data_IF_166121052509
#
_entry.id   IF_166121052509
#
_cell.length_a   1.000
_cell.length_b   1.000
_cell.length_c   1.000
_cell.angle_alpha   90.00
_cell.angle_beta   90.00
_cell.angle_gamma   90.00
#
_symmetry.space_group_name_H-M   'P 1'
#
loop_
_entity.id
_entity.type
_entity.pdbx_description
1 polymer ?
#
# COMPACT_ATOMS: atom_id res chain seq x y z
N UNK A 1 -20.15 -16.50 -3.38
CA UNK A 1 -20.27 -16.52 -1.58
C UNK A 1 -21.18 -15.26 -0.94
N UNK A 2 -21.93 -14.71 -0.87
CA UNK A 2 -22.02 -13.75 0.00
C UNK A 2 -21.96 -13.75 1.24
N UNK A 3 -20.18 -13.14 1.71
CA UNK A 3 -19.47 -12.78 2.62
C UNK A 3 -20.57 -12.22 3.78
N UNK A 4 -21.03 -12.37 5.13
CA UNK A 4 -21.84 -11.79 5.91
C UNK A 4 -20.68 -10.60 6.57
N UNK A 5 -20.69 -9.64 6.12
CA UNK A 5 -19.83 -8.57 7.05
C UNK A 5 -20.32 -8.21 8.47
N UNK A 6 -20.13 -8.37 9.08
CA UNK A 6 -20.21 -7.67 10.54
C UNK A 6 -19.14 -6.64 11.14
N UNK A 7 -19.11 -5.42 11.50
CA UNK A 7 -18.51 -4.73 12.06
C UNK A 7 -18.60 -4.64 13.20
N UNK A 8 -16.86 -4.12 13.91
CA UNK A 8 -17.27 -4.02 15.08
C UNK A 8 -16.05 -2.78 15.70
N UNK A 9 -16.64 -1.67 16.86
CA UNK A 9 -15.57 -1.10 17.14
C UNK A 9 -14.46 -1.73 17.50
N UNK A 10 -13.06 -1.22 16.50
CA UNK A 10 -12.17 -0.91 17.11
C UNK A 10 -11.47 -1.26 18.22
N UNK A 11 -11.91 -0.15 19.37
CA UNK A 11 -11.64 -0.13 20.80
C UNK A 11 -12.92 1.00 21.59
N UNK A 12 -12.77 1.03 22.26
CA UNK A 12 -13.50 1.63 23.60
C UNK A 12 -12.77 3.43 23.59
N UNK A 13 -11.57 3.44 23.20
CA UNK A 13 -10.68 4.44 23.25
C UNK A 13 -11.81 5.40 22.42
N UNK A 14 -12.00 7.11 22.88
CA UNK A 14 -12.65 7.71 22.12
C UNK A 14 -11.56 8.23 20.62
N UNK A 15 -10.55 8.10 21.21
CA UNK A 15 -9.34 8.56 19.68
C UNK A 15 -9.26 7.82 18.77
N UNK A 16 -9.83 6.27 18.71
CA UNK A 16 -10.88 5.24 18.09
C UNK A 16 -11.66 5.48 17.11
N UNK A 17 -12.77 6.38 17.99
CA UNK A 17 -14.18 6.07 18.07
C UNK A 17 -14.31 6.31 16.39
N UNK A 18 -13.75 6.62 15.23
CA UNK A 18 -13.86 6.19 13.67
C UNK A 18 -13.42 5.01 13.28
N UNK A 19 -12.80 4.61 13.98
CA UNK A 19 -11.88 2.92 13.57
C UNK A 19 -12.82 1.44 13.66
N UNK A 20 -13.09 0.76 13.01
CA UNK A 20 -13.89 -0.23 12.88
C UNK A 20 -13.40 -1.54 12.60
N UNK A 21 -13.35 -2.90 13.08
CA UNK A 21 -12.95 -3.87 12.65
C UNK A 21 -13.84 -4.83 11.91
N UNK A 22 -13.81 -5.84 10.73
CA UNK A 22 -14.81 -6.59 9.86
C UNK A 22 -14.12 -7.61 10.52
N UNK A 23 -15.15 -8.70 9.79
CA UNK A 23 -14.78 -10.02 9.92
C UNK A 23 -13.55 -10.50 9.20
N UNK A 24 -13.02 -11.62 9.40
CA UNK A 24 -11.81 -11.57 8.70
C UNK A 24 -12.06 -12.11 7.54
N UNK A 25 -11.31 -11.57 6.67
CA UNK A 25 -11.44 -12.72 4.84
C UNK A 25 -9.93 -13.78 4.68
N UNK A 26 -10.87 -15.09 4.53
CA UNK A 26 -10.27 -16.10 4.02
C UNK A 26 -9.71 -16.42 3.12
N UNK A 27 -8.41 -16.52 2.90
CA UNK A 27 -8.08 -16.98 2.01
C UNK A 27 -7.70 -18.32 1.49
N UNK A 28 -8.45 -19.56 1.09
CA UNK A 28 -8.58 -20.49 1.10
C UNK A 28 -7.24 -21.33 0.68
N UNK A 29 -6.47 -20.60 -0.38
CA UNK A 29 -5.05 -20.93 -1.20
C UNK A 29 -4.00 -20.93 -0.62
N UNK A 30 -3.71 -20.25 0.86
CA UNK A 30 -2.61 -20.30 1.69
C UNK A 30 -3.09 -20.46 3.04
N UNK A 31 -4.55 -20.68 2.89
CA UNK A 31 -4.89 -21.22 4.70
C UNK A 31 -4.84 -20.50 5.49
N UNK A 32 -5.04 -18.49 5.26
CA UNK A 32 -4.74 -17.86 6.20
C UNK A 32 -6.00 -16.96 6.29
N UNK A 33 -6.01 -15.68 6.98
CA UNK A 33 -6.82 -14.63 7.34
C UNK A 33 -6.40 -13.39 7.50
N UNK A 34 -7.24 -12.79 7.06
CA UNK A 34 -6.52 -10.96 6.85
C UNK A 34 -7.61 -10.16 7.62
N UNK A 35 -7.16 -9.89 8.89
CA UNK A 35 -8.57 -8.59 9.32
C UNK A 35 -8.47 -7.38 8.62
N UNK A 36 -9.84 -6.51 8.74
CA UNK A 36 -9.77 -5.16 7.73
C UNK A 36 -10.18 -4.71 8.62
N UNK A 37 -9.30 -3.33 8.39
CA UNK A 37 -9.23 -2.02 9.27
C UNK A 37 -10.27 -0.91 9.00
N UNK A 38 -11.05 -0.69 9.20
CA UNK A 38 -11.72 0.88 8.33
C UNK A 38 -11.63 2.07 9.35
N UNK A 39 -11.18 3.63 8.76
CA UNK A 39 -11.98 4.17 8.77
C UNK A 39 -13.00 4.92 8.47
N UNK A 40 -13.85 5.12 9.00
CA UNK A 40 -14.90 5.33 8.54
C UNK A 40 -15.23 7.53 9.07
N UNK A 41 -15.44 8.09 7.53
CA UNK A 41 -15.22 9.85 8.16
C UNK A 41 -16.74 9.88 8.79
N UNK A 42 -16.86 11.09 9.61
CA UNK A 42 -18.17 11.11 10.57
C UNK A 42 -19.48 11.57 9.11
N UNK A 43 -18.99 12.27 8.27
CA UNK A 43 -19.89 12.10 7.37
C UNK A 43 -19.52 11.57 5.68
N UNK A 44 -20.24 10.38 5.99
CA UNK A 44 -19.86 8.95 4.76
C UNK A 44 -20.64 9.08 4.07
N UNK A 45 -22.19 9.74 4.20
CA UNK A 45 -23.02 9.95 3.00
C UNK A 45 -22.22 10.27 1.30
N UNK A 46 -21.09 11.38 1.28
CA UNK A 46 -20.21 11.94 0.55
C UNK A 46 -18.91 11.38 0.76
N UNK A 47 -17.90 10.49 0.31
CA UNK A 47 -16.93 9.90 -0.05
C UNK A 47 -16.00 10.87 -1.25
N UNK A 48 -15.37 11.65 -0.62
CA UNK A 48 -14.44 12.46 -1.35
C UNK A 48 -13.12 11.42 -2.04
N UNK A 49 -12.77 10.37 -0.91
CA UNK A 49 -10.91 9.65 -1.73
C UNK A 49 -11.58 8.19 -0.63
N UNK A 50 -11.49 7.32 -1.45
CA UNK A 50 -11.06 6.15 -0.88
C UNK A 50 -9.94 5.96 -0.60
N UNK A 51 -9.14 5.15 0.40
CA UNK A 51 -7.68 4.39 0.06
C UNK A 51 -8.11 2.87 0.53
N UNK A 52 -7.70 2.10 -0.49
CA UNK A 52 -7.47 0.80 -0.02
C UNK A 52 -5.72 0.61 0.01
N UNK A 53 -5.62 0.25 1.35
CA UNK A 53 -3.95 0.13 1.77
C UNK A 53 -3.76 -1.12 2.23
N UNK A 54 -2.48 -1.46 2.18
CA UNK A 54 -1.73 -2.65 2.57
C UNK A 54 -1.15 -2.30 3.93
N UNK A 55 -0.80 -3.74 4.43
CA UNK A 55 -0.59 -3.96 6.28
C UNK A 55 -1.26 -2.77 6.56
N UNK A 56 -2.16 -3.11 6.76
CA UNK A 56 -3.23 -2.30 7.51
C UNK A 56 -3.58 -2.03 9.29
N UNK A 57 -2.62 -3.18 9.76
CA UNK A 57 -2.06 -3.00 11.39
C UNK A 57 -1.42 -2.23 11.73
N UNK A 58 -0.54 -1.26 10.30
CA UNK A 58 0.28 -0.22 10.82
C UNK A 58 -0.19 0.99 10.83
N UNK A 59 -1.13 0.93 10.84
CA UNK A 59 -2.11 2.62 10.41
C UNK A 59 -2.36 3.17 11.33
N UNK A 60 -2.73 2.70 12.58
CA UNK A 60 -3.77 3.41 13.74
C UNK A 60 -3.30 3.35 14.73
N UNK A 61 -2.42 1.85 15.03
CA UNK A 61 -2.48 1.90 16.69
C UNK A 61 -0.69 1.10 16.42
N UNK A 62 -0.03 1.84 17.45
CA UNK A 62 1.24 0.99 17.75
C UNK A 62 1.31 -0.32 18.42
N UNK A 63 0.49 -0.42 19.12
CA UNK A 63 -0.21 -1.89 19.81
C UNK A 63 -0.25 -2.96 18.67
N UNK A 64 -1.05 -2.60 17.69
CA UNK A 64 -0.91 -3.81 16.43
C UNK A 64 0.22 -3.76 15.37
N UNK A 65 1.37 -2.70 15.19
CA UNK A 65 2.50 -2.54 14.85
C UNK A 65 3.29 -3.54 14.90
N UNK A 66 3.54 -4.25 13.86
CA UNK A 66 4.54 -5.08 13.56
C UNK A 66 5.98 -4.71 14.38
N UNK A 67 6.53 -3.61 13.94
CA UNK A 67 7.51 -2.08 14.61
C UNK A 67 7.22 -1.61 16.18
N UNK A 68 6.02 -1.71 16.44
CA UNK A 68 5.32 -0.85 17.61
C UNK A 68 5.73 1.00 16.59
N UNK A 69 6.03 1.24 16.06
CA UNK A 69 5.64 2.56 14.94
C UNK A 69 4.49 2.64 14.10
N UNK A 70 4.18 3.35 13.89
CA UNK A 70 2.82 3.26 12.80
C UNK A 70 2.47 4.58 11.95
N UNK A 71 2.07 4.74 10.79
CA UNK A 71 1.90 6.00 9.76
C UNK A 71 0.73 6.80 10.22
N UNK A 72 0.62 6.97 11.76
CA UNK A 72 -0.43 8.16 12.44
C UNK A 72 -1.41 8.70 11.16
N UNK A 73 -1.66 7.86 10.53
CA UNK A 73 -2.57 7.89 9.40
C UNK A 73 -3.95 8.78 9.94
N UNK A 74 -4.65 8.14 10.70
CA UNK A 74 -5.58 9.17 11.66
C UNK A 74 -5.46 10.49 12.08
N UNK A 75 -4.70 11.09 12.67
CA UNK A 75 -4.27 12.74 12.78
C UNK A 75 -3.95 13.31 11.65
N UNK A 76 -2.92 12.52 10.79
CA UNK A 76 -3.10 12.97 8.83
C UNK A 76 -4.23 13.78 8.76
N UNK A 77 -4.97 12.34 8.73
CA UNK A 77 -6.57 12.71 7.60
C UNK A 77 -7.41 13.60 8.66
N UNK A 78 -7.34 14.06 10.04
CA UNK A 78 -7.91 14.74 10.73
C UNK A 78 -7.94 16.10 10.43
N UNK A 79 -6.33 16.22 10.27
CA UNK A 79 -5.87 17.62 9.79
C UNK A 79 -6.44 18.02 8.50
N UNK A 80 -5.44 17.10 7.64
CA UNK A 80 -6.88 17.60 5.93
C UNK A 80 -8.39 17.67 5.64
N UNK A 81 -8.95 16.45 6.86
CA UNK A 81 -10.49 16.73 6.94
C UNK A 81 -10.92 18.52 7.53
N UNK A 82 -10.00 18.69 8.05
CA UNK A 82 -10.54 19.96 8.94
C UNK A 82 -10.06 21.09 8.28
N UNK A 83 -8.89 21.11 7.64
CA UNK A 83 -7.92 22.30 6.95
C UNK A 83 -8.74 21.88 5.38
N UNK A 84 -8.93 21.36 4.62
CA UNK A 84 -9.72 21.32 3.16
C UNK A 84 -11.10 21.09 3.53
N UNK A 85 -11.96 20.25 3.88
CA UNK A 85 -13.56 20.49 3.61
C UNK A 85 -13.12 18.77 3.48
N UNK A 86 -12.11 17.64 3.49
CA UNK A 86 -11.72 16.84 1.98
C UNK A 86 -11.98 15.45 3.26
N UNK A 87 -13.29 14.97 2.88
CA UNK A 87 -13.02 13.33 3.96
C UNK A 87 -12.56 12.33 3.20
N UNK A 88 -12.38 10.79 3.96
CA UNK A 88 -11.21 9.61 3.68
C UNK A 88 -12.00 8.71 4.04
N UNK A 89 -12.42 7.36 3.42
CA UNK A 89 -12.73 6.22 3.51
C UNK A 89 -11.65 5.16 3.51
N UNK A 90 -10.80 4.74 4.31
CA UNK A 90 -9.93 3.78 4.53
C UNK A 90 -10.47 2.67 4.85
N UNK A 91 -9.60 1.70 3.68
CA UNK A 91 -9.97 0.22 4.22
C UNK A 91 -8.35 -0.44 4.20
N UNK A 92 -8.13 -0.28 5.34
CA UNK A 92 -6.85 -1.22 5.99
C UNK A 92 -7.07 -2.99 5.82
N UNK A 93 -6.24 -3.47 4.52
CA UNK A 93 -6.15 -5.20 4.95
C UNK A 93 -4.64 -5.45 5.82
N UNK A 94 -5.15 -5.99 6.46
CA UNK A 94 -3.91 -6.70 7.43
C UNK A 94 -2.88 -7.75 6.70
N UNK A 95 -1.30 -7.54 7.02
CA UNK A 95 -0.91 -8.88 6.40
C UNK A 95 -1.14 -9.82 7.87
N UNK A 96 -0.87 -11.02 7.36
CA UNK A 96 -1.01 -12.63 7.97
C UNK A 96 0.24 -13.12 8.20
N UNK A 97 1.41 -14.28 8.65
CA UNK A 97 2.39 -15.23 8.92
C UNK A 97 2.59 -15.19 7.61
N UNK A 98 1.70 -15.24 6.36
CA UNK A 98 2.35 -15.53 4.80
C UNK A 98 2.41 -14.12 3.85
N UNK A 99 2.58 -13.79 5.04
CA UNK A 99 2.71 -11.93 4.04
C UNK A 99 3.81 -12.14 2.73
N UNK A 100 4.89 -12.79 3.13
CA UNK A 100 5.79 -12.84 1.90
C UNK A 100 5.36 -13.57 0.27
N UNK A 101 4.34 -14.33 1.12
CA UNK A 101 3.51 -15.35 -0.49
C UNK A 101 2.29 -14.12 -1.18
N UNK A 102 1.82 -14.11 0.01
CA UNK A 102 0.39 -12.99 -0.40
C UNK A 102 0.42 -11.95 -0.44
N UNK A 103 1.73 -11.21 -0.57
CA UNK A 103 2.15 -10.01 -1.27
C UNK A 103 3.39 -10.03 -1.92
N UNK A 104 3.40 -11.28 -2.89
CA UNK A 104 4.62 -11.14 -3.54
C UNK A 104 4.05 -11.18 -5.29
N UNK A 105 3.77 -10.28 -6.00
CA UNK A 105 3.59 -10.12 -6.82
C UNK A 105 4.37 -10.95 -8.29
N UNK A 106 4.85 -11.05 -8.11
CA UNK A 106 6.36 -11.42 -9.17
C UNK A 106 6.66 -12.84 -8.60
N UNK A 107 6.18 -13.90 -8.10
CA UNK A 107 6.43 -15.12 -8.01
C UNK A 107 7.41 -15.68 -9.09
N UNK A 108 8.22 -17.03 -8.80
CA UNK A 108 9.22 -17.45 -10.20
C UNK A 108 7.81 -17.91 -10.94
N UNK A 109 8.73 -18.57 -11.86
CA UNK A 109 8.20 -19.24 -12.93
C UNK A 109 7.42 -20.78 -12.70
N UNK A 110 6.57 -20.76 -12.94
CA UNK A 110 5.43 -22.21 -12.31
C UNK A 110 4.88 -21.78 -10.94
N UNK A 111 5.38 -20.94 -9.76
CA UNK A 111 4.52 -20.85 -8.93
C UNK A 111 2.96 -20.36 -8.82
N UNK A 112 2.02 -20.70 -7.99
CA UNK A 112 1.09 -19.59 -8.25
C UNK A 112 1.03 -18.22 -7.85
N UNK A 113 0.81 -17.73 -8.30
CA UNK A 113 0.73 -16.08 -8.03
C UNK A 113 -0.54 -15.46 -7.44
N UNK A 114 0.16 -15.94 -5.60
CA UNK A 114 -1.30 -15.62 -5.04
C UNK A 114 -1.68 -14.03 -4.59
N UNK A 115 -0.30 -13.29 -4.95
CA UNK A 115 -0.67 -11.73 -4.54
C UNK A 115 -2.04 -11.42 -5.58
N UNK A 116 -2.31 -11.73 -6.91
CA UNK A 116 -3.00 -11.45 -8.11
C UNK A 116 -4.11 -12.04 -7.39
N UNK A 117 -4.48 -12.85 -6.74
CA UNK A 117 -5.53 -13.70 -6.57
C UNK A 117 -6.03 -13.28 -5.33
N UNK A 118 -5.33 -12.61 -4.22
CA UNK A 118 -5.79 -11.63 -3.02
C UNK A 118 -6.10 -10.45 -3.73
N UNK A 119 -5.90 -9.95 -4.72
CA UNK A 119 -6.02 -8.17 -4.72
C UNK A 119 -7.04 -8.90 -5.53
N UNK A 120 -7.72 -9.91 -6.70
CA UNK A 120 -8.88 -9.86 -7.25
C UNK A 120 -9.93 -10.42 -6.34
N UNK A 121 -9.46 -10.63 -5.52
CA UNK A 121 -10.17 -11.12 -3.80
C UNK A 121 -10.94 -9.88 -3.08
N UNK A 122 -9.64 -9.14 -2.90
CA UNK A 122 -10.36 -7.90 -2.22
C UNK A 122 -11.31 -6.59 -2.75
N UNK A 123 -10.55 -7.19 -4.55
CA UNK A 123 -11.43 -5.86 -5.21
C UNK A 123 -12.75 -5.88 -5.64
N UNK A 124 -12.92 -7.42 -6.04
CA UNK A 124 -14.34 -7.51 -6.71
C UNK A 124 -14.94 -8.34 -5.56
N UNK A 125 -15.06 -8.81 -4.58
CA UNK A 125 -15.41 -9.62 -3.26
C UNK A 125 -15.69 -9.04 -2.36
N UNK A 126 -14.08 -8.46 -1.73
CA UNK A 126 -14.93 -7.56 -0.37
C UNK A 126 -15.27 -6.14 -0.34
N UNK A 127 -14.50 -5.26 -1.56
CA UNK A 127 -14.53 -3.98 -1.66
C UNK A 127 -16.14 -3.61 -1.70
N UNK A 128 -16.94 -4.56 -2.68
CA UNK A 128 -18.01 -4.32 -2.98
C UNK A 128 -19.09 -4.54 -1.98
N UNK A 129 -18.70 -5.71 -1.45
CA UNK A 129 -19.37 -6.20 0.50
C UNK A 129 -19.55 -5.01 0.90
N UNK A 130 -18.35 -4.52 1.40
CA UNK A 130 -18.63 -3.18 2.28
C UNK A 130 -19.05 -2.41 1.94
N UNK A 131 -18.74 -1.58 0.75
CA UNK A 131 -19.14 -0.78 0.03
C UNK A 131 -21.05 -0.84 0.63
N UNK A 132 -21.43 -2.08 -0.01
CA UNK A 132 -23.10 -2.20 -0.22
C UNK A 132 -23.43 -2.08 1.33
N UNK A 133 -22.74 -2.79 2.28
CA UNK A 133 -23.42 -2.78 3.51
C UNK A 133 -23.04 -1.66 4.37
N UNK A 134 -22.46 -0.49 4.14
CA UNK A 134 -22.42 1.03 4.62
C UNK A 134 -23.07 1.79 3.80
N UNK A 135 -23.67 1.39 2.41
CA UNK A 135 -24.50 1.75 1.70
C UNK A 135 -24.00 3.15 0.77
N UNK A 136 -22.50 2.99 0.64
CA UNK A 136 -21.66 3.95 -0.06
C UNK A 136 -21.71 3.91 -1.52
N UNK A 137 -21.92 4.56 -2.24
CA UNK A 137 -21.47 4.87 -3.97
C UNK A 137 -20.03 5.70 -3.85
N UNK A 138 -19.40 5.22 -4.58
CA UNK A 138 -17.84 5.19 -5.20
C UNK A 138 -17.99 6.39 -6.59
N UNK A 139 -19.39 6.56 -6.67
CA UNK A 139 -19.67 8.00 -8.25
C UNK A 139 -18.83 9.16 -7.46
N UNK A 140 -17.90 9.59 -8.12
CA UNK A 140 -16.74 10.62 -7.83
C UNK A 140 -15.88 10.75 -6.96
N UNK A 141 -15.79 9.30 -6.61
CA UNK A 141 -15.21 9.74 -5.25
C UNK A 141 -13.63 9.09 -5.86
N UNK A 142 -12.41 10.09 -5.54
CA UNK A 142 -11.10 8.98 -5.87
C UNK A 142 -10.19 8.20 -5.32
N UNK A 143 -10.13 6.65 -6.18
CA UNK A 143 -9.29 5.63 -5.42
C UNK A 143 -8.28 5.82 -5.54
N UNK A 144 -7.62 5.70 -4.47
CA UNK A 144 -6.56 5.46 -4.08
C UNK A 144 -6.33 3.62 -3.60
N UNK A 145 -4.96 3.76 -3.92
CA UNK A 145 -4.26 2.43 -3.38
C UNK A 145 -2.97 2.89 -2.85
N UNK A 146 -2.35 1.99 -1.74
CA UNK A 146 -1.31 2.63 -0.96
C UNK A 146 -0.87 1.39 -0.37
N UNK A 147 0.55 1.49 -0.04
CA UNK A 147 1.11 0.50 0.64
C UNK A 147 2.56 1.02 0.80
N UNK A 148 3.60 0.08 1.74
CA UNK A 148 4.85 0.48 1.66
C UNK A 148 5.84 -0.87 1.54
N UNK A 149 7.18 -1.07 1.33
CA UNK A 149 7.36 -2.35 1.06
C UNK A 149 6.88 -3.24 0.19
N UNK A 150 6.41 -4.53 0.55
CA UNK A 150 5.87 -5.62 -0.09
C UNK A 150 4.82 -4.65 -0.84
N UNK A 151 4.40 -4.06 0.58
CA UNK A 151 2.56 -3.46 0.18
C UNK A 151 2.84 -2.40 -0.79
N UNK A 152 3.86 -1.83 -1.12
CA UNK A 152 4.31 -0.67 -2.28
C UNK A 152 4.16 -1.16 -3.85
N UNK A 153 4.69 -2.82 -3.58
CA UNK A 153 4.49 -3.66 -4.79
C UNK A 153 2.99 -3.98 -5.33
N UNK A 154 2.66 -4.42 -4.10
CA UNK A 154 1.29 -4.91 -4.33
C UNK A 154 0.05 -3.25 -4.90
N UNK A 155 0.57 -1.83 -4.38
CA UNK A 155 -0.03 -1.14 -5.08
C UNK A 155 0.38 -0.59 -6.29
N UNK A 156 0.93 -0.77 -6.99
CA UNK A 156 1.35 -0.79 -8.74
C UNK A 156 0.70 -1.70 -8.65
N UNK A 157 1.14 -3.01 -8.74
CA UNK A 157 -0.09 -4.16 -9.18
C UNK A 157 -1.36 -4.04 -9.31
N UNK A 158 -2.25 -3.73 -8.35
CA UNK A 158 -3.30 -3.92 -7.94
C UNK A 158 -3.52 -2.24 -8.90
N UNK A 159 -3.25 -1.07 -9.27
CA UNK A 159 -3.75 -0.59 -10.23
C UNK A 159 -3.49 -1.09 -11.63
N UNK A 160 -2.68 -2.00 -11.99
CA UNK A 160 -2.45 -2.33 -12.97
C UNK A 160 -3.75 -3.31 -13.32
N UNK A 161 -4.28 -4.01 -12.46
CA UNK A 161 -5.45 -5.14 -12.78
C UNK A 161 -6.62 -4.39 -12.86
N UNK A 162 -6.49 -3.30 -11.93
CA UNK A 162 -7.74 -2.21 -11.33
C UNK A 162 -7.64 -1.02 -11.76
N UNK A 163 -8.38 -0.59 -13.19
CA UNK A 163 -7.37 0.95 -13.48
C UNK A 163 -8.65 2.06 -13.12
N UNK A 164 -9.69 1.64 -12.27
CA UNK A 164 -10.23 2.46 -11.63
C UNK A 164 -9.17 3.00 -10.13
N UNK A 165 -8.28 2.25 -9.76
CA UNK A 165 -7.25 3.10 -8.92
C UNK A 165 -6.47 3.76 -9.47
N UNK A 166 -6.80 5.77 -9.62
CA UNK A 166 -5.62 5.87 -10.20
C UNK A 166 -4.72 6.24 -10.11
N UNK A 167 -4.59 6.99 -8.49
CA UNK A 167 -3.67 7.21 -7.64
C UNK A 167 -2.96 6.32 -6.39
N UNK A 168 -1.84 5.91 -6.95
CA UNK A 168 -0.73 4.76 -6.32
C UNK A 168 0.08 5.57 -5.53
N UNK A 169 -0.07 5.34 -4.65
CA UNK A 169 1.00 5.41 -3.31
C UNK A 169 1.86 4.50 -3.02
N UNK A 170 2.89 4.23 -3.30
CA UNK A 170 4.34 3.61 -3.42
C UNK A 170 5.33 4.20 -2.65
N UNK A 171 5.72 3.00 -1.44
CA UNK A 171 6.49 4.05 -0.06
C UNK A 171 7.30 2.79 0.08
N UNK A 172 8.79 3.13 -0.71
CA UNK A 172 9.94 2.24 -0.54
C UNK A 172 9.72 0.95 -0.92
N UNK A 173 8.99 0.78 -2.50
CA UNK A 173 8.63 -0.89 -2.70
C UNK A 173 9.66 -1.83 -2.73
N UNK A 174 9.57 -2.61 -1.95
CA UNK A 174 10.58 -3.91 -1.94
C UNK A 174 10.94 -4.77 -3.27
N UNK A 175 11.95 -3.32 -4.52
CA UNK A 175 11.49 -4.28 -5.82
C UNK A 175 12.49 -5.67 -5.61
N UNK A 176 13.05 -6.06 -4.84
CA UNK A 176 13.63 -7.36 -5.06
C UNK A 176 12.97 -8.49 -5.14
N UNK A 177 11.69 -8.17 -4.85
CA UNK A 177 11.03 -9.37 -4.84
C UNK A 177 10.19 -9.65 -6.56
N UNK A 178 10.51 -8.36 -7.47
CA UNK A 178 10.14 -8.56 -8.94
C UNK A 178 10.81 -7.70 -9.85
N UNK A 179 12.38 -7.66 -9.11
CA UNK A 179 13.28 -7.02 -10.22
C UNK A 179 13.75 -8.11 -11.03
N UNK A 180 14.03 -8.14 -12.51
CA UNK A 180 13.25 -7.13 -13.31
C UNK A 180 12.05 -6.82 -13.30
N UNK A 181 11.32 -7.68 -13.48
CA UNK A 181 9.77 -7.93 -13.96
C UNK A 181 9.23 -6.52 -13.70
N UNK A 182 9.28 -6.18 -12.35
CA UNK A 182 8.92 -5.14 -11.78
C UNK A 182 8.44 -3.54 -12.85
N UNK A 183 9.79 -3.70 -13.31
CA UNK A 183 10.08 -2.77 -14.46
C UNK A 183 9.27 -2.52 -15.88
N UNK A 184 9.17 -3.97 -16.19
CA UNK A 184 8.66 -4.17 -17.57
C UNK A 184 6.90 -3.80 -17.23
N UNK A 185 6.33 -4.43 -16.14
CA UNK A 185 4.72 -4.26 -16.15
C UNK A 185 4.62 -2.85 -15.62
N UNK A 186 5.44 -1.72 -15.35
CA UNK A 186 4.90 -0.40 -14.97
C UNK A 186 4.65 0.04 -16.34
N UNK A 187 4.57 -0.54 -17.54
CA UNK A 187 4.12 -0.63 -19.01
C UNK A 187 2.69 -1.10 -18.81
N UNK A 188 2.03 -1.12 -18.20
CA UNK A 188 1.05 -1.91 -18.23
C UNK A 188 -0.75 -1.25 -17.66
N UNK A 189 0.18 0.42 -16.44
CA UNK A 189 -0.76 1.20 -15.68
C UNK A 189 -1.02 1.45 -16.48
N UNK A 190 -2.22 2.35 -16.53
CA UNK A 190 -3.35 3.40 -17.30
C UNK A 190 -2.60 4.50 -17.53
N UNK A 191 -2.70 5.34 -18.75
CA UNK A 191 -1.94 6.68 -18.66
C UNK A 191 -2.60 8.06 -17.83
N UNK A 192 -3.69 7.29 -16.94
CA UNK A 192 -4.74 8.27 -16.90
C UNK A 192 -4.47 7.91 -14.83
N UNK A 193 -3.01 7.03 -14.51
CA UNK A 193 -3.01 6.52 -13.62
C UNK A 193 -2.00 8.30 -12.77
N UNK A 194 -1.38 8.18 -11.63
CA UNK A 194 -0.09 9.17 -11.10
C UNK A 194 0.12 8.14 -9.90
N UNK A 195 1.22 7.92 -10.15
CA UNK A 195 1.79 7.13 -8.92
C UNK A 195 3.38 8.23 -8.09
N UNK A 196 2.77 7.92 -6.76
CA UNK A 196 3.48 8.69 -6.15
C UNK A 196 4.32 7.96 -5.39
N UNK A 197 5.53 7.68 -5.64
CA UNK A 197 6.50 7.19 -5.34
C UNK A 197 7.83 7.84 -4.27
N UNK A 198 8.25 6.84 -3.32
CA UNK A 198 8.89 7.30 -1.98
C UNK A 198 10.12 6.27 -1.87
N UNK A 199 11.48 6.69 -1.13
CA UNK A 199 12.31 6.09 -1.08
C UNK A 199 13.23 7.01 0.17
N UNK A 200 13.93 6.24 0.89
CA UNK A 200 14.61 6.89 2.12
C UNK A 200 15.66 6.47 1.39
N UNK A 201 16.75 7.40 1.62
CA UNK A 201 18.12 6.95 1.23
C UNK A 201 19.04 6.06 2.35
N UNK A 202 18.23 5.91 3.48
CA UNK A 202 19.05 4.90 4.84
C UNK A 202 18.17 3.61 4.72
N UNK A 203 17.99 3.12 4.16
CA UNK A 203 16.73 2.03 3.97
C UNK A 203 17.88 1.00 3.99
N UNK A 204 18.91 0.54 4.04
CA UNK A 204 19.63 -0.78 3.37
C UNK A 204 19.35 -1.68 5.05
N UNK A 205 19.76 -1.17 5.83
CA UNK A 205 19.87 -1.88 7.22
C UNK A 205 19.10 -2.93 7.04
N UNK A 206 17.77 -2.94 6.08
CA UNK A 206 16.99 -4.49 6.31
C UNK A 206 17.69 -5.45 5.72
N UNK A 207 18.34 -5.34 5.33
CA UNK A 207 19.18 -6.58 4.73
C UNK A 207 20.08 -7.59 5.37
N UNK A 208 20.26 -7.13 6.47
CA UNK A 208 21.21 -7.80 7.98
C UNK A 208 22.67 -8.14 6.84
N UNK A 209 22.65 -8.59 5.84
CA UNK A 209 23.83 -9.43 4.91
C UNK A 209 24.32 -7.89 3.87
N UNK A 210 25.38 -8.11 3.68
CA UNK A 210 26.14 -6.99 1.94
C UNK A 210 25.21 -7.57 1.08
N UNK A 211 24.75 -7.00 0.48
CA UNK A 211 23.31 -7.25 -0.50
C UNK A 211 24.39 -8.03 -2.06
N UNK A 212 25.41 -7.58 -1.98
CA UNK A 212 26.29 -8.60 -2.69
C UNK A 212 26.39 -9.98 -2.88
N UNK A 213 26.19 -10.41 -1.49
CA UNK A 213 26.06 -11.56 -1.26
C UNK A 213 24.35 -12.30 -1.45
N UNK A 214 23.37 -11.28 -1.36
CA UNK A 214 22.13 -12.18 -0.87
C UNK A 214 21.44 -12.01 -2.58
N UNK A 215 22.12 -11.05 -3.29
CA UNK A 215 21.31 -10.94 -4.23
C UNK A 215 22.17 -11.31 -6.01
N UNK A 216 21.38 -11.31 -7.10
CA UNK A 216 22.13 -11.67 -8.33
C UNK A 216 22.99 -9.97 -8.82
N UNK A 217 24.16 -10.43 -8.55
CA UNK A 217 25.51 -9.25 -9.13
C UNK A 217 25.12 -9.06 -10.42
N UNK A 218 24.33 -9.64 -11.01
CA UNK A 218 24.18 -9.11 -12.79
C UNK A 218 23.06 -7.92 -12.87
N UNK A 219 22.24 -7.48 -11.83
CA UNK A 219 21.18 -6.59 -12.04
C UNK A 219 21.92 -5.16 -12.01
N UNK A 220 21.27 -4.02 -13.20
CA UNK A 220 21.74 -3.08 -13.25
C UNK A 220 21.13 -2.35 -12.10
N UNK A 221 22.36 -2.54 -10.83
CA UNK A 221 22.03 -1.58 -9.78
C UNK A 221 23.42 -1.52 -9.23
N UNK A 222 23.24 -0.72 -8.30
CA UNK A 222 24.24 -0.26 -7.51
C UNK A 222 24.93 -0.92 -6.30
N UNK A 223 25.51 -1.39 -6.36
CA UNK A 223 26.05 -2.23 -5.54
C UNK A 223 27.70 -2.41 -4.24
N UNK A 224 27.54 -0.84 -4.17
CA UNK A 224 28.41 -0.02 -3.20
C UNK A 224 28.36 -0.43 -1.76
N UNK A 225 27.00 -0.26 -1.54
CA UNK A 225 26.47 -0.25 -0.21
C UNK A 225 24.89 -1.02 -0.27
N UNK A 226 24.50 -1.13 1.02
CA UNK A 226 23.23 -1.48 0.94
C UNK A 226 21.90 -0.49 0.65
N UNK A 227 22.58 1.04 1.24
CA UNK A 227 21.69 1.84 1.06
C UNK A 227 21.85 2.33 -0.47
N UNK A 228 22.65 2.25 -0.84
CA UNK A 228 22.98 2.81 -2.30
C UNK A 228 21.88 1.41 -3.54
N UNK A 229 22.20 0.14 -3.06
CA UNK A 229 21.50 -0.54 -3.46
C UNK A 229 20.10 -0.92 -3.34
N UNK A 230 19.60 -0.26 -2.13
CA UNK A 230 18.29 -0.11 -2.08
C UNK A 230 17.27 1.29 -3.39
N UNK A 231 18.32 2.17 -2.50
CA UNK A 231 17.93 3.01 -3.49
C UNK A 231 18.03 3.38 -5.17
N UNK A 232 18.70 3.05 -5.48
CA UNK A 232 19.04 2.99 -6.83
C UNK A 232 18.03 1.82 -7.43
N UNK A 233 17.50 0.56 -7.12
CA UNK A 233 16.31 -0.24 -7.00
C UNK A 233 14.86 0.78 -7.77
N UNK A 234 14.92 1.23 -6.24
CA UNK A 234 13.93 2.07 -6.70
C UNK A 234 13.77 3.41 -7.60
N UNK A 235 14.99 3.84 -7.95
CA UNK A 235 15.16 5.07 -8.82
C UNK A 235 15.01 4.30 -10.24
N UNK A 236 15.60 2.98 -10.42
CA UNK A 236 14.53 2.22 -11.50
C UNK A 236 13.40 2.14 -11.66
N UNK A 237 13.05 1.67 -10.56
CA UNK A 237 11.72 1.87 -11.04
C UNK A 237 10.86 3.11 -11.60
N UNK A 238 11.66 4.54 -11.44
CA UNK A 238 11.27 5.74 -11.27
C UNK A 238 11.67 5.80 -12.89
N UNK A 239 12.87 5.15 -13.59
CA UNK A 239 12.75 5.68 -14.72
C UNK A 239 12.89 4.91 -16.03
N UNK A 240 12.07 3.66 -15.17
CA UNK A 240 11.01 3.04 -16.23
C UNK A 240 9.37 3.51 -16.13
N UNK A 241 8.99 4.25 -15.15
CA UNK A 241 7.76 4.93 -15.26
C UNK A 241 7.98 6.25 -16.77
N UNK A 242 9.29 6.84 -16.25
CA UNK A 242 9.63 7.91 -17.78
C UNK A 242 9.84 7.24 -18.77
N UNK A 243 10.58 6.23 -18.90
CA UNK A 243 10.94 5.21 -20.35
C UNK A 243 9.52 4.79 -20.68
N UNK A 244 8.45 4.77 -20.12
CA UNK A 244 7.38 4.33 -20.60
C UNK A 244 6.33 5.51 -20.69
N UNK A 245 6.49 6.61 -20.63
CA UNK A 245 5.58 8.20 -20.44
C UNK A 245 4.66 7.98 -19.18
N UNK A 246 5.06 7.16 -18.27
CA UNK A 246 3.81 7.15 -17.29
C UNK A 246 4.16 8.31 -16.45
N UNK A 247 2.87 8.71 -15.98
CA UNK A 247 2.82 9.50 -14.60
C UNK A 247 3.60 9.35 -13.58
N UNK A 248 4.74 9.79 -12.76
CA UNK A 248 5.80 9.27 -11.72
C UNK A 248 5.87 10.59 -11.18
N UNK A 249 5.62 11.34 -9.66
CA UNK A 249 5.78 12.00 -8.71
C UNK A 249 7.26 11.33 -7.78
N UNK A 250 8.00 11.37 -7.88
CA UNK A 250 9.36 10.78 -7.21
C UNK A 250 9.86 11.73 -5.93
N UNK A 251 9.77 11.40 -4.56
CA UNK A 251 10.33 11.79 -3.64
C UNK A 251 11.44 11.07 -2.84
N UNK A 252 12.20 11.42 -2.02
CA UNK A 252 13.14 10.75 -1.31
C UNK A 252 13.67 11.78 0.03
N UNK A 253 14.38 10.95 1.19
CA UNK A 253 14.34 11.66 2.18
C UNK A 253 15.87 11.13 2.40
N UNK A 254 16.95 12.16 2.85
CA UNK A 254 18.28 11.82 2.54
C UNK A 254 18.52 10.97 4.04
N UNK A 255 17.71 11.46 5.30
CA UNK A 255 17.92 10.23 6.48
C UNK A 255 16.43 9.32 6.46
N UNK A 256 15.80 9.54 5.59
CA UNK A 256 14.69 8.63 5.47
C UNK A 256 15.43 6.97 5.72
N UNK A 257 14.45 6.29 6.35
CA UNK A 257 14.85 4.94 6.76
C UNK A 257 13.38 3.48 6.53
N UNK A 258 13.45 2.39 6.27
CA UNK A 258 12.24 1.51 5.95
C UNK A 258 11.75 1.63 7.00
N UNK A 259 10.72 2.61 7.66
CA UNK A 259 9.85 2.45 8.79
C UNK A 259 8.98 3.30 8.41
N UNK A 260 8.00 2.99 9.39
CA UNK A 260 6.73 4.16 9.47
C UNK A 260 6.86 5.52 9.28
N UNK A 261 7.02 6.06 9.95
CA UNK A 261 7.78 7.48 10.62
C UNK A 261 8.29 7.83 9.20
N UNK A 262 9.36 7.18 8.73
CA UNK A 262 9.98 7.97 7.20
C UNK A 262 8.69 7.95 6.20
N UNK A 263 7.76 6.84 6.19
CA UNK A 263 6.63 6.67 5.28
C UNK A 263 5.24 8.02 6.01
N UNK A 264 5.35 8.04 7.37
CA UNK A 264 4.09 8.76 7.81
C UNK A 264 4.59 10.29 6.78
N UNK A 265 5.43 11.04 6.89
CA UNK A 265 5.76 12.12 6.49
C UNK A 265 5.71 12.12 5.01
N UNK A 266 6.06 11.10 4.47
CA UNK A 266 5.95 10.84 2.69
C UNK A 266 4.11 11.04 2.61
N UNK A 267 3.87 10.14 3.73
CA UNK A 267 2.19 10.21 2.90
C UNK A 267 1.52 11.54 3.01
N UNK A 268 1.84 12.41 4.10
CA UNK A 268 1.53 13.78 5.04
C UNK A 268 1.53 14.80 3.35
N UNK A 269 3.19 14.98 2.89
CA UNK A 269 3.36 15.74 1.74
C UNK A 269 2.61 14.93 0.46
N UNK A 270 2.40 13.52 0.15
CA UNK A 270 1.54 13.17 -0.48
C UNK A 270 0.17 13.44 -0.55
N UNK A 271 -0.56 13.16 0.30
CA UNK A 271 -1.63 13.73 0.77
C UNK A 271 -2.55 15.20 0.55
N UNK A 272 -1.53 15.61 0.24
CA UNK A 272 -1.26 17.04 1.04
C UNK A 272 -1.56 17.98 -0.98
N UNK A 273 -1.05 17.21 -1.74
CA UNK A 273 -0.66 17.07 -3.13
C UNK A 273 -1.86 16.65 -3.94
N UNK A 274 -2.83 15.47 -3.32
CA UNK A 274 -3.98 14.73 -3.99
C UNK A 274 -5.40 15.70 -3.47
N UNK A 275 -5.20 16.97 -2.66
CA UNK A 275 -6.07 17.72 -2.17
C UNK A 275 -6.21 18.80 -3.80
#
# INVERSE_FOLDING_TARGET
MNQHISFSNYSDDKNFKNLFTSNEIFDEQINETNKILFRIPSDFLHIDNLILTYDGQNLFDSSTSHFGTIFDLENILRTIEDEFGKNFLIIGITSNEKRHIQYNPYPKENEINHAETHIKNIVLNFLPSVLNYLNISLENTNQIVAGASMGGLMSIKTSILFPQFRNIISLSPAFWFGYPSVLNDVKNLSNESSTYLYTGKKEGHIFGDHVKNIFPNNWDLDFSNNDDFYFSGVKNIKDSFDSNNKKVIFSSQDNGRHNETSWATAILEILGQLI
#
